data_IF_271371817763
#
_entry.id   IF_271371817763
#
_cell.length_a   1.000
_cell.length_b   1.000
_cell.length_c   1.000
_cell.angle_alpha   90.00
_cell.angle_beta   90.00
_cell.angle_gamma   90.00
#
_symmetry.space_group_name_H-M   'P 1'
#
loop_
_entity.id
_entity.type
_entity.pdbx_description
1 polymer ?
#
# COMPACT_ATOMS: atom_id res chain seq x y z
N UNK A 1 -1.02 -14.02 -20.82
CA UNK A 1 -2.64 -13.64 -20.62
C UNK A 1 -2.17 -12.31 -19.83
N UNK A 2 -3.27 -11.02 -20.03
CA UNK A 2 -3.06 -10.11 -19.68
C UNK A 2 -3.92 -10.29 -18.31
N UNK A 3 -3.58 -9.73 -16.93
CA UNK A 3 -4.26 -8.55 -16.59
C UNK A 3 -3.40 -7.57 -15.56
N UNK A 4 -4.09 -6.50 -15.28
CA UNK A 4 -3.61 -5.06 -15.71
C UNK A 4 -2.98 -4.47 -14.24
N UNK A 5 -2.23 -3.28 -14.10
CA UNK A 5 -1.28 -3.04 -12.98
C UNK A 5 -1.97 -2.50 -11.93
N UNK A 6 -1.64 -3.03 -11.11
CA UNK A 6 -2.03 -2.85 -10.16
C UNK A 6 -1.48 -1.59 -9.09
N UNK A 7 -2.33 -0.53 -9.53
CA UNK A 7 -2.06 0.45 -8.57
C UNK A 7 -1.76 1.12 -7.17
N UNK A 8 -0.59 1.63 -7.08
CA UNK A 8 -0.78 1.83 -5.81
C UNK A 8 -1.46 2.22 -4.68
N UNK A 9 -3.47 1.58 -5.06
CA UNK A 9 -4.42 2.35 -4.12
C UNK A 9 -5.30 0.63 -3.97
N UNK A 10 -5.98 0.70 -3.05
CA UNK A 10 -6.88 -0.59 -2.94
C UNK A 10 -8.15 -0.02 -2.24
N UNK A 11 -9.31 -0.37 -2.76
CA UNK A 11 -10.38 -0.15 -2.07
C UNK A 11 -11.66 0.55 -2.84
N UNK A 12 -12.36 1.22 -2.37
CA UNK A 12 -12.31 1.50 -0.98
C UNK A 12 -12.92 0.75 0.19
N UNK A 13 -12.11 0.32 1.42
CA UNK A 13 -12.93 -0.63 2.41
C UNK A 13 -13.56 -0.02 2.91
N UNK A 14 -14.83 -0.83 3.36
CA UNK A 14 -15.73 -0.36 4.40
C UNK A 14 -14.48 -0.55 5.89
N UNK A 15 -14.66 0.48 6.79
CA UNK A 15 -14.21 0.36 8.11
C UNK A 15 -15.18 0.67 8.77
N UNK A 16 -15.53 -0.21 10.00
CA UNK A 16 -16.40 -0.07 10.86
C UNK A 16 -16.45 1.17 11.87
N UNK A 17 -14.97 1.83 11.64
CA UNK A 17 -14.52 2.59 13.01
C UNK A 17 -15.06 4.08 11.94
N UNK A 18 -14.21 3.73 10.38
CA UNK A 18 -14.00 4.97 9.48
C UNK A 18 -14.82 5.16 8.71
N UNK A 19 -15.68 4.52 8.35
CA UNK A 19 -16.14 4.64 7.28
C UNK A 19 -15.76 4.19 5.90
N UNK A 20 -15.52 4.56 4.64
CA UNK A 20 -14.97 3.92 3.62
C UNK A 20 -13.33 4.77 3.60
N UNK A 21 -12.45 4.04 3.76
CA UNK A 21 -10.96 4.02 3.37
C UNK A 21 -10.17 3.45 2.14
N UNK A 22 -9.61 4.26 1.50
CA UNK A 22 -8.60 3.75 -0.06
C UNK A 22 -7.39 4.13 1.06
N UNK A 23 -7.20 2.71 0.84
CA UNK A 23 -6.03 2.26 1.21
C UNK A 23 -4.91 2.85 -0.28
N UNK A 24 -3.36 3.00 0.48
CA UNK A 24 -2.63 3.08 -0.18
C UNK A 24 -1.30 2.67 0.02
N UNK A 25 -0.76 1.76 -0.96
CA UNK A 25 0.28 0.55 -0.64
C UNK A 25 2.05 1.47 -1.16
N UNK A 26 2.43 2.04 -0.74
CA UNK A 26 4.01 2.51 -0.69
C UNK A 26 4.72 1.97 -0.72
N UNK A 27 5.15 0.17 -0.20
CA UNK A 27 6.08 -0.60 -0.55
C UNK A 27 5.40 -1.49 -0.87
N UNK A 28 6.63 -2.06 -2.11
CA UNK A 28 6.66 -3.87 -2.77
C UNK A 28 6.32 -4.81 -1.57
N UNK A 29 5.39 -5.66 -2.60
CA UNK A 29 5.23 -6.67 -1.81
C UNK A 29 6.30 -7.28 -1.12
N UNK A 30 6.39 -7.87 0.43
CA UNK A 30 6.96 -8.43 1.22
C UNK A 30 8.59 -8.06 1.31
N UNK A 31 9.06 -6.34 1.11
CA UNK A 31 9.97 -5.63 1.34
C UNK A 31 10.22 -5.59 2.66
N UNK A 32 11.18 -6.31 3.58
CA UNK A 32 10.38 -6.27 5.26
C UNK A 32 11.75 -5.96 6.13
N UNK A 33 12.46 -5.69 7.42
CA UNK A 33 13.36 -5.91 7.50
C UNK A 33 12.93 -6.75 8.32
N UNK A 34 11.68 -7.42 8.91
CA UNK A 34 11.73 -8.12 9.68
C UNK A 34 10.98 -10.32 8.99
N UNK A 35 11.28 -11.20 9.76
CA UNK A 35 10.89 -12.42 8.70
C UNK A 35 10.00 -13.51 9.78
N UNK A 36 9.19 -12.90 10.08
CA UNK A 36 7.66 -13.47 10.81
C UNK A 36 7.35 -14.83 10.39
N UNK A 37 7.25 -15.34 11.25
CA UNK A 37 6.47 -17.14 11.30
C UNK A 37 5.12 -16.73 11.11
N UNK A 38 4.52 -15.44 11.89
CA UNK A 38 2.98 -15.68 11.88
C UNK A 38 2.60 -14.44 10.56
N UNK A 39 3.26 -14.20 9.65
CA UNK A 39 3.01 -13.27 8.65
C UNK A 39 2.09 -13.59 7.73
N UNK A 40 0.93 -13.24 7.95
CA UNK A 40 -0.29 -12.82 6.82
C UNK A 40 0.01 -12.70 5.41
N UNK A 41 0.55 -12.53 5.26
CA UNK A 41 1.22 -12.09 3.47
C UNK A 41 2.50 -13.51 3.39
N UNK A 42 2.57 -14.64 3.89
CA UNK A 42 3.39 -15.78 3.65
C UNK A 42 4.78 -15.20 4.22
N UNK A 43 6.37 -16.35 3.35
CA UNK A 43 7.44 -16.11 3.58
C UNK A 43 7.79 -14.54 3.11
N UNK A 44 9.25 -14.11 3.84
CA UNK A 44 9.67 -12.35 2.99
C UNK A 44 9.98 -13.18 1.97
N UNK A 45 10.24 -12.00 0.98
CA UNK A 45 10.98 -12.28 -0.30
C UNK A 45 12.29 -11.51 -0.58
N UNK A 46 11.97 -10.37 0.28
CA UNK A 46 13.76 -9.64 0.44
C UNK A 46 13.21 -8.86 1.57
N UNK A 47 14.98 -9.21 2.88
CA UNK A 47 14.65 -9.22 3.98
C UNK A 47 15.94 -7.73 3.78
N UNK A 48 15.28 -6.69 4.50
CA UNK A 48 16.27 -5.48 4.13
C UNK A 48 15.94 -4.52 5.13
N UNK A 49 17.08 -3.73 5.51
CA UNK A 49 16.74 -2.80 6.44
C UNK A 49 17.10 -1.57 5.68
N UNK A 50 17.57 -1.21 4.86
CA UNK A 50 17.96 -0.37 4.19
C UNK A 50 16.63 0.49 3.10
N UNK A 51 16.88 2.36 3.73
CA UNK A 51 15.35 2.87 3.02
C UNK A 51 15.87 3.08 1.88
N UNK A 52 14.74 3.01 1.01
CA UNK A 52 14.76 3.13 -0.52
C UNK A 52 13.37 3.75 -0.44
N UNK A 53 13.55 4.88 -1.92
CA UNK A 53 12.25 4.95 -2.87
C UNK A 53 12.15 3.79 -3.33
N UNK A 54 10.80 3.23 -3.39
CA UNK A 54 10.19 2.31 -4.09
C UNK A 54 9.54 2.37 -5.69
N UNK A 55 8.63 3.74 -5.33
CA UNK A 55 7.49 4.17 -6.24
C UNK A 55 8.17 5.35 -6.41
N UNK A 56 8.14 6.15 -7.60
CA UNK A 56 7.64 7.68 -7.90
C UNK A 56 6.66 8.10 -7.21
N UNK A 57 6.49 9.06 -6.03
CA UNK A 57 5.54 9.85 -5.54
C UNK A 57 4.21 10.24 -6.43
N UNK A 58 5.07 10.78 -7.39
CA UNK A 58 3.97 11.29 -8.57
C UNK A 58 3.27 10.07 -9.16
N UNK A 59 3.51 8.57 -9.30
CA UNK A 59 2.89 8.30 -9.97
C UNK A 59 1.42 7.69 -8.95
N UNK A 60 1.85 7.73 -7.69
CA UNK A 60 0.87 7.36 -6.85
C UNK A 60 -0.28 8.34 -6.29
N UNK A 61 0.41 9.73 -6.28
CA UNK A 61 -0.49 10.55 -6.36
C UNK A 61 -1.48 11.20 -7.30
N UNK A 62 -1.29 10.22 -8.83
CA UNK A 62 -1.93 10.16 -10.13
C UNK A 62 -2.62 9.49 -9.96
N UNK A 63 -2.68 7.81 -9.22
CA UNK A 63 -3.27 7.07 -9.26
C UNK A 63 -4.51 7.68 -8.28
N UNK A 64 -4.00 7.71 -7.12
CA UNK A 64 -4.95 8.30 -5.81
C UNK A 64 -6.46 9.34 -6.47
N UNK A 65 -5.93 10.51 -8.10
CA UNK A 65 -6.59 11.35 -8.00
C UNK A 65 -7.68 10.84 -9.78
N UNK A 66 -6.98 9.44 -9.88
CA UNK A 66 -7.43 9.12 -10.74
C UNK A 66 -9.02 8.28 -10.13
N UNK A 67 -8.82 8.01 -8.96
CA UNK A 67 -9.51 6.81 -8.05
C UNK A 67 -10.58 8.06 -7.14
N UNK A 68 -10.10 9.40 -7.04
CA UNK A 68 -11.22 9.79 -6.09
C UNK A 68 -12.15 10.37 -7.54
N UNK A 69 -11.97 10.63 -8.64
CA UNK A 69 -12.32 10.90 -9.62
C UNK A 69 -13.90 9.94 -9.90
N UNK A 70 -13.80 8.68 -9.42
CA UNK A 70 -14.64 7.14 -9.42
C UNK A 70 -16.08 7.93 -8.99
N UNK A 71 -16.23 9.02 -8.00
CA UNK A 71 -17.44 9.53 -7.54
C UNK A 71 -17.45 8.05 -6.50
N UNK A 72 -16.94 7.23 -5.92
CA UNK A 72 -17.22 6.65 -5.00
C UNK A 72 -16.90 7.45 -3.86
N UNK A 73 -17.85 7.01 -2.42
CA UNK A 73 -17.23 7.38 -1.46
C UNK A 73 -16.06 7.06 -0.77
N UNK A 74 -15.34 7.85 -0.32
CA UNK A 74 -14.16 7.41 0.33
C UNK A 74 -14.24 8.62 1.24
N UNK A 75 -14.19 8.40 2.98
CA UNK A 75 -13.86 9.17 3.92
C UNK A 75 -12.90 9.62 4.57
N UNK A 76 -11.29 8.85 4.31
CA UNK A 76 -10.19 8.23 4.63
C UNK A 76 -9.08 7.85 3.43
N UNK A 77 -8.10 8.73 3.41
CA UNK A 77 -6.73 7.79 2.60
C UNK A 77 -6.38 6.86 3.95
N UNK A 78 -5.80 6.05 3.69
CA UNK A 78 -4.95 5.14 4.50
C UNK A 78 -3.38 4.83 4.14
N UNK A 79 -2.42 4.83 4.33
CA UNK A 79 -0.93 4.74 4.17
C UNK A 79 -1.27 3.35 4.49
N UNK A 80 -0.94 2.30 3.58
CA UNK A 80 -0.30 0.65 4.08
C UNK A 80 0.90 0.45 3.68
N UNK A 81 1.40 -0.52 4.09
CA UNK A 81 2.67 -1.16 3.50
C UNK A 81 2.35 -3.04 3.34
N UNK A 82 2.50 -3.39 2.24
CA UNK A 82 2.64 -4.76 1.95
C UNK A 82 3.96 -5.58 2.49
N UNK A 83 4.50 -4.66 3.64
CA UNK A 83 5.82 -5.15 4.12
C UNK A 83 6.44 -3.41 4.94
N UNK A 84 7.05 -4.15 6.31
CA UNK A 84 7.37 -3.27 7.10
C UNK A 84 8.50 -2.19 6.91
N UNK A 85 7.67 -0.68 7.07
CA UNK A 85 8.75 0.26 6.59
C UNK A 85 9.37 0.93 8.12
N UNK A 86 10.41 0.96 7.73
CA UNK A 86 11.23 1.40 9.30
C UNK A 86 11.00 3.06 9.15
N UNK A 87 10.57 3.42 10.30
CA UNK A 87 10.62 4.98 10.17
C UNK A 87 12.38 5.29 11.04
N UNK A 88 12.87 6.16 10.36
CA UNK A 88 13.75 6.74 11.27
C UNK A 88 13.42 7.68 11.95
N UNK A 89 13.99 7.21 13.28
CA UNK A 89 13.85 8.31 14.28
C UNK A 89 15.77 9.26 14.20
#
# INVERSE_FOLDING_TARGET
MQDRKIKHVFGPVPSRRLGYSLGIDVVPFKVCSFDCIYCQLGNTTNKTILIKEYFPIDEIISDVKSKLQESIRIDYLTLSGSGERKRQI
#
